data_IF_494946732373
#
_entry.id   IF_494946732373
#
_cell.length_a   1.000
_cell.length_b   1.000
_cell.length_c   1.000
_cell.angle_alpha   90.00
_cell.angle_beta   90.00
_cell.angle_gamma   90.00
#
_symmetry.space_group_name_H-M   'P 1'
#
loop_
_entity.id
_entity.type
_entity.pdbx_description
1 polymer ?
#
# COMPACT_ATOMS: atom_id res chain seq x y z
N UNK A 1 5.81 -7.66 7.70
CA UNK A 1 6.09 -5.82 7.31
C UNK A 1 7.61 -5.45 7.14
N UNK A 2 7.56 -4.61 6.33
CA UNK A 2 8.90 -3.71 5.84
C UNK A 2 8.64 -2.46 5.66
N UNK A 3 9.94 -1.65 5.81
CA UNK A 3 9.86 -0.45 5.30
C UNK A 3 10.55 -0.18 4.28
N UNK A 4 10.22 1.03 3.60
CA UNK A 4 10.92 0.75 2.41
C UNK A 4 11.73 2.05 2.26
N UNK A 5 13.17 1.34 1.77
CA UNK A 5 14.46 1.90 1.85
C UNK A 5 14.90 2.94 0.41
N UNK A 6 14.52 2.54 -0.31
CA UNK A 6 14.76 3.01 -1.92
C UNK A 6 13.51 3.22 -2.71
N UNK A 7 13.52 3.76 -3.90
CA UNK A 7 12.26 4.12 -4.82
C UNK A 7 12.71 3.17 -5.92
N UNK A 8 11.76 2.69 -6.68
CA UNK A 8 11.71 1.81 -7.45
C UNK A 8 11.62 0.43 -7.80
N UNK A 9 11.86 -0.30 -6.56
CA UNK A 9 12.04 -1.28 -5.40
C UNK A 9 11.14 -2.37 -5.84
N UNK A 10 9.32 -1.61 -5.64
CA UNK A 10 8.65 -1.97 -4.90
C UNK A 10 7.80 -2.46 -6.24
N UNK A 11 6.80 -3.23 -6.10
CA UNK A 11 5.39 -3.01 -7.61
C UNK A 11 4.33 -2.47 -7.08
N UNK A 12 4.35 -1.28 -5.83
CA UNK A 12 3.39 -0.15 -5.82
C UNK A 12 4.16 0.71 -5.32
N UNK A 13 2.81 1.90 -6.01
CA UNK A 13 4.01 3.60 -6.08
C UNK A 13 4.40 3.61 -4.15
N UNK A 14 5.53 4.15 -4.05
CA UNK A 14 5.71 4.89 -2.54
C UNK A 14 7.18 5.78 -2.60
N UNK A 15 7.33 6.39 -1.12
CA UNK A 15 8.28 6.86 -1.49
C UNK A 15 9.49 6.44 0.22
N UNK A 16 9.91 6.53 -0.23
CA UNK A 16 11.21 6.06 1.22
C UNK A 16 10.77 6.61 2.53
N UNK A 17 11.13 5.86 3.43
CA UNK A 17 9.97 5.68 5.34
C UNK A 17 9.15 5.24 4.42
N UNK A 18 8.30 5.08 3.55
CA UNK A 18 6.76 4.71 3.41
C UNK A 18 6.35 2.63 4.40
N UNK A 19 6.04 2.63 5.36
CA UNK A 19 5.80 1.71 6.40
C UNK A 19 4.71 0.72 6.03
N UNK A 20 4.84 -0.49 5.93
CA UNK A 20 3.82 -1.12 5.35
C UNK A 20 3.49 -2.58 5.91
N UNK A 21 2.34 -3.32 6.08
CA UNK A 21 1.89 -4.21 7.00
C UNK A 21 0.45 -5.15 5.72
N UNK A 22 0.47 -6.02 5.86
CA UNK A 22 -0.44 -6.80 5.32
C UNK A 22 -1.01 -8.21 5.83
N UNK A 23 -2.10 -7.85 5.98
CA UNK A 23 -2.66 -9.44 6.20
C UNK A 23 -2.92 -10.47 5.43
N UNK A 24 -3.47 -11.72 6.43
CA UNK A 24 -3.04 -12.63 5.19
C UNK A 24 -4.90 -13.01 4.28
N UNK A 25 -5.76 -12.09 4.83
CA UNK A 25 -7.41 -12.31 4.16
C UNK A 25 -7.79 -11.24 3.60
N UNK A 26 -6.64 -10.38 3.11
CA UNK A 26 -6.87 -9.38 2.16
C UNK A 26 -6.60 -7.55 2.89
N UNK A 27 -6.36 -7.38 3.96
CA UNK A 27 -6.24 -6.39 4.65
C UNK A 27 -4.66 -5.75 4.34
N UNK A 28 -4.70 -4.54 3.66
CA UNK A 28 -3.30 -3.71 3.80
C UNK A 28 -3.36 -2.59 4.57
N UNK A 29 -1.98 -1.99 5.52
CA UNK A 29 -2.16 -0.78 6.07
C UNK A 29 -0.38 -0.05 5.43
N UNK A 30 -1.39 1.12 5.12
CA UNK A 30 0.54 1.80 5.00
C UNK A 30 0.32 3.02 5.84
N UNK A 31 1.66 3.26 5.85
CA UNK A 31 1.96 5.14 6.30
C UNK A 31 2.64 5.47 5.50
N UNK A 32 2.42 7.09 4.74
CA UNK A 32 3.51 7.25 4.04
C UNK A 32 3.81 8.58 4.71
N UNK A 33 5.20 8.77 5.21
CA UNK A 33 5.10 10.42 5.63
C UNK A 33 5.25 11.28 4.85
N UNK A 34 6.04 11.28 3.33
CA UNK A 34 5.77 12.57 2.71
C UNK A 34 4.51 13.11 2.08
N UNK A 35 3.52 12.75 1.82
CA UNK A 35 2.44 13.01 1.02
C UNK A 35 1.31 12.99 3.23
N UNK A 36 1.95 12.68 4.06
CA UNK A 36 1.56 12.34 5.88
C UNK A 36 0.05 12.26 5.74
N UNK A 37 0.10 10.79 5.10
CA UNK A 37 -1.24 9.62 4.99
C UNK A 37 -0.82 8.73 6.04
N UNK A 38 -1.76 8.25 6.42
CA UNK A 38 -1.88 6.95 6.85
C UNK A 38 -3.67 6.26 5.81
N UNK A 39 -3.36 4.82 5.66
CA UNK A 39 -4.22 3.97 4.75
C UNK A 39 -4.58 2.85 5.52
N UNK A 40 -5.84 2.44 6.02
CA UNK A 40 -5.98 1.22 6.43
C UNK A 40 -7.52 0.85 5.36
N UNK A 41 -6.96 -0.88 4.78
CA UNK A 41 -7.30 -1.09 3.10
C UNK A 41 -8.47 -2.20 4.11
N UNK A 42 -9.86 -2.36 4.47
CA UNK A 42 -10.47 -3.33 4.71
C UNK A 42 -11.05 -4.77 3.94
N UNK A 43 -10.65 -5.34 3.18
CA UNK A 43 -10.59 -6.36 1.70
C UNK A 43 -11.27 -7.89 2.65
N UNK A 44 -12.14 -8.29 2.10
CA UNK A 44 -12.35 -9.68 2.61
C UNK A 44 -11.86 -10.75 1.23
N UNK A 45 -10.29 -10.77 0.72
CA UNK A 45 -10.35 -11.09 -0.64
C UNK A 45 -8.79 -12.18 -0.21
N UNK A 46 -9.26 -13.48 0.53
CA UNK A 46 -8.56 -14.45 0.42
C UNK A 46 -7.70 -14.89 -0.57
N UNK A 47 -6.59 -15.61 -0.72
CA UNK A 47 -5.52 -16.58 -1.61
C UNK A 47 -4.85 -15.17 -2.65
N UNK A 48 -5.31 -15.69 -3.61
CA UNK A 48 -4.35 -14.90 -5.02
C UNK A 48 -4.54 -13.14 -5.24
N UNK A 49 -5.99 -13.37 -4.81
CA UNK A 49 -6.84 -12.15 -5.62
C UNK A 49 -6.82 -11.39 -4.23
N UNK A 50 -6.06 -11.40 -2.89
CA UNK A 50 -5.45 -10.18 -2.18
C UNK A 50 -4.63 -9.26 -3.05
N UNK A 51 -3.79 -9.90 -3.74
CA UNK A 51 -2.34 -9.02 -4.13
C UNK A 51 -2.21 -8.45 -5.27
N UNK A 52 -3.54 -8.40 -6.11
CA UNK A 52 -4.45 -7.76 -7.33
C UNK A 52 -5.02 -6.82 -6.51
N UNK A 53 -5.79 -6.49 -5.60
CA UNK A 53 -6.71 -5.57 -5.17
C UNK A 53 -4.98 -4.50 -4.43
N UNK A 54 -4.67 -5.16 -3.84
CA UNK A 54 -3.74 -4.59 -2.89
C UNK A 54 -3.05 -2.99 -3.60
N UNK A 55 -2.51 -3.86 -4.58
CA UNK A 55 -1.48 -3.20 -6.16
C UNK A 55 -2.63 -2.46 -6.14
N UNK A 56 -3.70 -2.41 -6.63
CA UNK A 56 -4.43 -1.58 -7.08
C UNK A 56 -4.99 0.03 -6.34
N UNK A 57 -5.80 -0.65 -4.93
CA UNK A 57 -5.90 0.23 -4.48
C UNK A 57 -4.95 1.16 -3.89
N UNK A 58 -3.65 0.87 -3.71
CA UNK A 58 -2.38 1.83 -3.47
C UNK A 58 -2.50 2.96 -4.76
N UNK A 59 -2.49 2.27 -6.17
CA UNK A 59 -2.44 3.02 -6.87
C UNK A 59 -3.50 4.08 -6.96
N UNK A 60 -4.99 3.58 -6.70
CA UNK A 60 -5.62 4.63 -6.45
C UNK A 60 -5.56 5.48 -5.50
N UNK A 61 -5.24 5.09 -4.17
CA UNK A 61 -4.69 6.09 -3.65
C UNK A 61 -3.84 7.32 -3.60
N UNK A 62 -2.93 7.15 -4.01
CA UNK A 62 -2.18 7.63 -4.89
C UNK A 62 -2.39 8.88 -5.82
N UNK A 63 -3.34 8.17 -6.99
CA UNK A 63 -4.05 8.94 -7.51
C UNK A 63 -4.78 9.98 -7.68
N UNK A 64 -5.41 9.28 -6.05
CA UNK A 64 -6.37 10.85 -5.46
C UNK A 64 -5.45 11.76 -4.86
N UNK A 65 -4.60 11.65 -4.30
CA UNK A 65 -3.64 12.78 -3.99
C UNK A 65 -3.55 13.68 -4.58
N UNK A 66 -3.03 12.86 -5.96
CA UNK A 66 -2.40 13.67 -6.92
C UNK A 66 -3.25 15.17 -7.23
N UNK A 67 -3.43 16.38 -7.20
CA UNK A 67 -4.31 17.30 -7.74
C UNK A 67 -3.96 18.23 -8.53
#
# INVERSE_FOLDING_TARGET
MAVRTTEGLSAVPGNPGEFTWTGAYGTQFFCEPKERLVAVVGTAAPGKIRKYYREQVQYMVYAAIIR
#
